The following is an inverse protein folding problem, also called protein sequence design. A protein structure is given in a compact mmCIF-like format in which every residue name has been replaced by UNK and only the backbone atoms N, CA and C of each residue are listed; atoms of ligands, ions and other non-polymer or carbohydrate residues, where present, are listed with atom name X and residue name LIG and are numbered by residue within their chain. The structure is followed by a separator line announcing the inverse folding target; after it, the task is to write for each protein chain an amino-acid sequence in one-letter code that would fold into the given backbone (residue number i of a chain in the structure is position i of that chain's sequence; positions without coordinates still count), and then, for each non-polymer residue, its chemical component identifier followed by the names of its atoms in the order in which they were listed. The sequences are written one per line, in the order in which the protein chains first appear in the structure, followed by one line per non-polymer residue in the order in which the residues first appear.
data_IF_589444813775
#
_entry.id   IF_589444813775
#
_cell.length_a   1.000
_cell.length_b   1.000
_cell.length_c   1.000
_cell.angle_alpha   90.00
_cell.angle_beta   90.00
_cell.angle_gamma   90.00
#
_symmetry.space_group_name_H-M   'P 1'
#
loop_
_entity.id
_entity.type
_entity.pdbx_description
1 polymer ?
#
# COMPACT_ATOMS: atom_id res chain seq x y z
N UNK A 1 -5.29 -35.71 4.22
CA UNK A 1 -4.21 -35.53 3.70
C UNK A 1 -3.26 -34.61 4.90
N UNK A 2 -2.02 -34.91 4.76
CA UNK A 2 -1.24 -34.20 5.68
C UNK A 2 -1.56 -32.34 4.95
N UNK A 3 -2.04 -31.50 5.87
CA UNK A 3 -2.37 -30.45 5.61
C UNK A 3 -0.91 -29.81 4.70
N UNK A 4 -1.22 -29.32 3.63
CA UNK A 4 -0.26 -28.28 3.32
C UNK A 4 -0.02 -26.73 3.77
N UNK A 5 -0.66 -26.22 4.59
CA UNK A 5 -0.23 -25.30 5.22
C UNK A 5 0.51 -25.46 6.74
N UNK A 6 0.27 -26.58 7.27
CA UNK A 6 1.12 -27.02 7.92
C UNK A 6 2.66 -27.57 7.76
N UNK A 7 2.40 -27.81 7.05
CA UNK A 7 3.58 -28.48 6.13
C UNK A 7 4.60 -27.31 5.43
N UNK A 8 4.13 -26.18 5.06
CA UNK A 8 4.33 -24.69 4.94
C UNK A 8 4.77 -24.32 6.13
N UNK A 9 4.15 -24.18 7.13
CA UNK A 9 4.86 -23.33 8.53
C UNK A 9 5.83 -24.04 9.16
N UNK A 10 5.93 -25.50 9.33
CA UNK A 10 7.30 -26.06 9.32
C UNK A 10 8.38 -26.03 8.97
N UNK A 11 8.05 -25.86 7.48
CA UNK A 11 9.53 -25.53 6.37
C UNK A 11 9.73 -23.95 6.85
N UNK A 12 8.91 -23.39 6.43
CA UNK A 12 9.03 -22.11 6.80
C UNK A 12 9.65 -21.31 8.45
N UNK A 13 9.46 -21.83 9.46
CA UNK A 13 10.03 -21.85 10.65
C UNK A 13 11.30 -22.71 10.32
N UNK A 14 11.81 -23.49 10.17
CA UNK A 14 12.77 -24.36 9.63
C UNK A 14 14.08 -23.29 8.95
N UNK A 15 13.75 -22.39 7.98
CA UNK A 15 14.18 -21.54 7.00
C UNK A 15 14.46 -20.48 7.60
N UNK A 16 13.56 -19.70 8.72
CA UNK A 16 13.72 -18.85 9.51
C UNK A 16 14.95 -19.13 11.02
N UNK A 17 14.70 -20.31 11.41
CA UNK A 17 16.19 -20.74 12.16
C UNK A 17 17.33 -20.81 11.60
N UNK A 18 17.50 -21.10 10.45
CA UNK A 18 18.41 -21.12 9.55
C UNK A 18 18.27 -20.64 8.09
N UNK A 19 18.33 -19.42 7.74
CA UNK A 19 18.72 -19.05 6.08
C UNK A 19 19.35 -19.29 5.37
N UNK A 20 20.30 -19.62 5.73
CA UNK A 20 21.77 -19.98 4.84
C UNK A 20 21.65 -21.78 4.96
N UNK A 21 21.25 -22.38 5.54
CA UNK A 21 21.01 -23.83 4.88
C UNK A 21 20.47 -24.24 3.37
N UNK A 22 21.17 -24.63 2.50
CA UNK A 22 20.54 -24.80 1.31
C UNK A 22 19.33 -25.71 1.23
N UNK A 23 19.56 -26.59 2.06
CA UNK A 23 18.52 -27.87 2.54
C UNK A 23 17.24 -27.29 3.29
N UNK A 24 17.09 -26.18 3.92
CA UNK A 24 16.28 -25.92 4.29
C UNK A 24 15.38 -24.79 3.34
N UNK A 25 16.22 -23.84 2.49
CA UNK A 25 16.15 -23.09 1.73
C UNK A 25 15.29 -23.70 0.28
N UNK A 26 15.75 -25.03 -0.17
CA UNK A 26 14.54 -26.23 -1.03
C UNK A 26 13.55 -26.83 -0.44
N UNK A 27 13.36 -26.98 1.09
CA UNK A 27 12.74 -27.57 1.52
C UNK A 27 11.48 -26.56 1.45
N UNK A 28 11.54 -25.21 1.84
CA UNK A 28 10.90 -24.41 1.99
C UNK A 28 10.15 -23.80 1.06
N UNK A 29 11.36 -23.72 -0.43
CA UNK A 29 10.92 -23.48 -2.10
C UNK A 29 9.66 -24.59 -2.29
N UNK A 30 10.14 -25.98 -2.29
CA UNK A 30 9.46 -27.64 -2.34
C UNK A 30 7.78 -27.17 -2.01
N UNK A 31 7.77 -26.78 -1.00
CA UNK A 31 6.13 -26.66 0.73
C UNK A 31 5.79 -25.51 -0.58
N UNK A 32 6.15 -24.16 -0.81
CA UNK A 32 5.87 -23.40 -1.18
C UNK A 32 4.84 -23.66 -2.80
N UNK A 33 6.00 -24.15 -3.70
CA UNK A 33 5.69 -24.74 -4.64
C UNK A 33 4.08 -25.68 -4.96
N UNK A 34 4.09 -26.53 -3.67
CA UNK A 34 3.16 -27.32 -3.45
C UNK A 34 1.78 -26.91 -3.46
N UNK A 35 2.14 -25.99 -2.35
CA UNK A 35 0.60 -24.88 -2.17
C UNK A 35 0.02 -24.19 -3.30
N UNK A 36 0.86 -23.81 -4.32
CA UNK A 36 0.86 -23.01 -5.54
C UNK A 36 0.33 -23.95 -6.85
N UNK A 37 1.39 -25.21 -6.66
CA UNK A 37 0.45 -26.30 -7.28
C UNK A 37 -0.85 -26.96 -6.92
N UNK A 38 -1.29 -26.78 -6.04
CA UNK A 38 -2.63 -27.35 -5.42
C UNK A 38 -3.49 -26.58 -5.74
N UNK A 39 -3.16 -24.57 -5.64
CA UNK A 39 -4.05 -23.60 -5.62
C UNK A 39 -4.64 -23.86 -7.51
N UNK A 40 -3.82 -24.04 -8.14
CA UNK A 40 -3.72 -24.20 -9.71
C UNK A 40 -4.63 -24.93 -10.13
N UNK A 41 -4.23 -26.54 -9.51
CA UNK A 41 -5.07 -27.72 -9.47
C UNK A 41 -6.33 -27.53 -9.10
N UNK A 42 -6.79 -26.93 -8.32
CA UNK A 42 -8.50 -26.47 -7.84
C UNK A 42 -8.96 -25.53 -8.30
N UNK A 43 -8.13 -24.36 -8.88
CA UNK A 43 -8.82 -23.35 -9.58
C UNK A 43 -8.61 -22.63 -11.06
N UNK A 44 -7.94 -23.45 -11.21
CA UNK A 44 -7.10 -23.57 -12.50
C UNK A 44 -6.63 -22.12 -12.88
N UNK A 45 -6.17 -21.77 -14.18
CA UNK A 45 -5.19 -20.58 -14.62
C UNK A 45 -5.73 -18.99 -14.01
N UNK A 46 -7.00 -18.69 -13.45
CA UNK A 46 -7.44 -17.65 -13.59
C UNK A 46 -6.55 -17.34 -12.05
N UNK A 47 -5.79 -16.20 -12.47
CA UNK A 47 -5.03 -15.37 -11.17
C UNK A 47 -5.92 -15.46 -10.11
N UNK A 48 -7.01 -14.57 -9.86
CA UNK A 48 -7.72 -13.95 -9.12
C UNK A 48 -8.22 -14.97 -8.07
N UNK A 49 -8.58 -16.43 -8.54
CA UNK A 49 -8.98 -17.29 -7.80
C UNK A 49 -7.68 -18.43 -7.83
N UNK A 50 -7.05 -18.57 -8.04
CA UNK A 50 -5.70 -19.25 -7.17
C UNK A 50 -5.03 -18.45 -6.22
N UNK A 51 -4.89 -16.99 -6.84
CA UNK A 51 -4.46 -16.33 -5.48
C UNK A 51 -4.77 -16.40 -4.42
N UNK A 52 -6.54 -16.38 -4.28
CA UNK A 52 -7.66 -16.41 -3.15
C UNK A 52 -7.33 -17.38 -2.36
N UNK A 53 -7.51 -18.69 -3.26
CA UNK A 53 -6.98 -20.11 -2.07
C UNK A 53 -5.54 -19.84 -1.75
N UNK A 54 -4.40 -19.50 -2.45
CA UNK A 54 -3.06 -19.51 -1.74
C UNK A 54 -3.30 -18.72 -0.58
N UNK A 55 -3.59 -17.56 -0.93
CA UNK A 55 -4.09 -16.71 0.48
C UNK A 55 -4.48 -17.34 1.58
N UNK A 56 -6.04 -18.18 1.71
CA UNK A 56 -6.51 -18.56 2.33
C UNK A 56 -5.84 -19.86 3.27
N UNK A 57 -5.11 -20.69 2.22
CA UNK A 57 -3.89 -21.26 3.03
C UNK A 57 -2.62 -21.07 3.94
N UNK A 58 -1.76 -19.90 3.26
CA UNK A 58 -0.42 -18.96 3.53
C UNK A 58 -1.01 -18.35 5.25
N UNK A 59 -2.30 -17.43 4.94
CA UNK A 59 -2.50 -16.82 6.42
C UNK A 59 -2.43 -17.73 7.37
N UNK A 60 -3.28 -18.93 7.73
CA UNK A 60 -3.05 -19.52 9.08
C UNK A 60 -1.49 -19.99 9.23
N UNK A 61 -0.61 -20.63 8.26
CA UNK A 61 0.35 -20.58 8.23
C UNK A 61 1.57 -19.96 8.68
N UNK A 62 1.56 -18.96 8.16
CA UNK A 62 2.34 -17.39 8.59
C UNK A 62 1.66 -17.05 10.01
N UNK A 63 0.33 -16.90 10.48
CA UNK A 63 -0.18 -16.51 11.60
C UNK A 63 0.86 -16.55 12.99
N UNK A 64 0.61 -16.01 13.83
CA UNK A 64 2.08 -15.64 14.97
C UNK A 64 3.57 -15.66 14.75
N UNK A 65 3.81 -15.46 13.36
CA UNK A 65 5.47 -15.56 13.20
C UNK A 65 5.58 -14.45 13.15
N UNK A 66 6.42 -13.92 14.17
CA UNK A 66 7.25 -12.47 13.99
C UNK A 66 9.07 -13.15 14.02
N UNK A 67 9.28 -12.40 13.22
CA UNK A 67 10.76 -12.17 12.55
C UNK A 67 11.42 -11.09 12.78
N UNK A 68 12.61 -10.73 12.88
CA UNK A 68 13.64 -9.73 13.22
C UNK A 68 13.92 -8.73 11.52
N UNK A 69 14.01 -7.94 11.68
CA UNK A 69 14.36 -6.73 10.81
C UNK A 69 15.47 -7.80 9.53
N UNK A 70 16.87 -8.01 10.16
CA UNK A 70 17.90 -9.02 9.15
C UNK A 70 17.12 -9.82 9.06
N UNK A 71 16.11 -10.49 10.03
CA UNK A 71 15.25 -11.99 8.83
C UNK A 71 14.79 -11.56 8.25
N UNK A 72 13.83 -10.72 8.45
CA UNK A 72 13.06 -10.05 7.52
C UNK A 72 13.86 -10.01 5.90
N UNK A 73 15.08 -9.06 6.02
CA UNK A 73 15.89 -8.96 4.77
C UNK A 73 16.48 -10.08 4.23
N UNK A 74 17.26 -10.66 4.76
CA UNK A 74 17.28 -12.07 4.28
C UNK A 74 16.56 -12.58 3.52
N UNK A 75 14.81 -13.33 3.94
CA UNK A 75 13.84 -13.12 3.49
C UNK A 75 13.66 -12.83 2.31
N UNK A 76 13.67 -11.57 2.07
CA UNK A 76 12.92 -10.72 1.21
C UNK A 76 14.19 -10.92 0.13
N UNK A 77 14.87 -10.72 0.43
CA UNK A 77 16.26 -11.15 -0.83
C UNK A 77 16.11 -12.36 -1.44
N UNK A 78 15.81 -13.46 -0.38
CA UNK A 78 15.69 -14.67 -1.09
C UNK A 78 14.42 -14.65 -1.99
N UNK A 79 13.62 -14.52 -1.66
CA UNK A 79 11.91 -14.28 -2.21
C UNK A 79 12.50 -14.28 -3.73
N UNK A 80 13.58 -12.32 -3.49
CA UNK A 80 13.59 -12.10 -5.20
C UNK A 80 14.48 -12.74 -6.06
N UNK A 81 15.46 -13.30 -5.47
CA UNK A 81 16.43 -14.66 -6.08
C UNK A 81 15.07 -15.48 -7.25
N UNK A 82 14.49 -15.50 -5.97
CA UNK A 82 13.53 -16.86 -7.09
C UNK A 82 12.52 -16.08 -7.93
N UNK A 83 12.21 -15.00 -8.44
CA UNK A 83 11.49 -13.82 -8.93
C UNK A 83 12.10 -13.96 -10.29
N UNK A 84 13.39 -14.14 -10.19
CA UNK A 84 14.56 -14.15 -11.78
C UNK A 84 14.89 -15.62 -11.84
N UNK A 85 14.19 -16.60 -11.39
CA UNK A 85 14.60 -17.69 -11.85
C UNK A 85 14.07 -18.56 -13.15
N UNK A 86 14.58 -18.96 -13.79
CA UNK A 86 14.20 -19.77 -15.05
C UNK A 86 13.64 -21.30 -14.68
N UNK A 87 13.87 -21.82 -13.46
CA UNK A 87 13.22 -22.68 -13.18
C UNK A 87 12.05 -22.35 -12.58
N UNK A 88 10.77 -22.75 -13.68
CA UNK A 88 9.11 -22.87 -13.05
C UNK A 88 9.15 -22.85 -11.59
N UNK A 89 9.43 -24.27 -11.24
CA UNK A 89 9.35 -24.15 -9.95
C UNK A 89 9.33 -23.56 -8.59
N UNK A 90 10.86 -22.76 -8.98
CA UNK A 90 11.10 -21.25 -8.16
C UNK A 90 10.29 -20.14 -8.24
N UNK A 91 10.14 -19.92 -9.62
CA UNK A 91 9.31 -18.99 -10.59
C UNK A 91 8.05 -18.82 -9.60
N UNK A 92 7.11 -20.28 -9.17
CA UNK A 92 5.93 -20.29 -9.07
C UNK A 92 5.57 -20.31 -7.56
N UNK A 93 7.27 -20.85 -6.59
CA UNK A 93 7.37 -21.09 -5.33
C UNK A 93 7.22 -19.65 -4.99
N UNK A 94 7.86 -18.15 -5.72
CA UNK A 94 8.21 -17.10 -5.51
C UNK A 94 6.42 -16.25 -5.02
N UNK A 95 5.32 -16.62 -5.68
CA UNK A 95 3.97 -16.22 -5.83
C UNK A 95 3.58 -16.27 -4.15
N UNK A 96 3.95 -17.84 -3.52
CA UNK A 96 3.46 -18.03 -2.46
C UNK A 96 4.32 -17.22 -1.19
N UNK A 97 5.57 -17.56 -1.96
CA UNK A 97 6.33 -17.02 -0.78
C UNK A 97 6.17 -15.42 -0.25
N UNK A 98 6.00 -14.55 -1.56
CA UNK A 98 5.85 -13.12 -1.34
C UNK A 98 4.05 -12.31 -1.00
N UNK A 99 3.48 -13.32 -1.10
CA UNK A 99 1.94 -13.46 0.05
C UNK A 99 2.73 -13.99 1.34
N UNK A 100 3.31 -14.88 1.54
CA UNK A 100 3.48 -15.28 3.13
C UNK A 100 4.59 -14.20 3.66
N UNK A 101 5.52 -13.18 2.54
CA UNK A 101 6.16 -12.31 2.98
C UNK A 101 5.38 -10.90 3.25
N UNK A 102 4.42 -10.81 2.84
CA UNK A 102 3.37 -9.64 2.95
C UNK A 102 2.85 -9.75 4.00
N UNK A 103 2.07 -11.08 4.66
CA UNK A 103 1.73 -11.23 5.57
C UNK A 103 2.33 -11.03 7.16
N UNK A 104 3.87 -11.23 6.92
CA UNK A 104 4.54 -11.01 7.90
C UNK A 104 5.03 -9.51 8.62
N UNK A 105 5.06 -9.18 6.82
CA UNK A 105 5.61 -7.60 6.80
C UNK A 105 4.92 -6.82 6.51
N UNK A 106 3.63 -6.56 7.34
CA UNK A 106 2.49 -6.01 6.36
C UNK A 106 2.85 -4.18 6.49
N UNK A 107 3.20 -3.59 7.41
CA UNK A 107 3.68 -2.28 7.15
C UNK A 107 4.90 -2.51 5.77
N UNK A 108 5.39 -2.69 5.56
CA UNK A 108 7.02 -2.69 4.47
C UNK A 108 6.06 -2.85 2.89
N UNK A 109 4.92 -3.88 3.41
CA UNK A 109 4.36 -4.03 2.13
C UNK A 109 3.13 -3.27 1.50
N UNK A 110 2.79 -2.64 2.88
CA UNK A 110 1.61 -1.69 2.60
C UNK A 110 2.19 -0.09 2.12
N UNK A 111 3.99 0.01 2.89
CA UNK A 111 4.25 1.35 2.30
C UNK A 111 4.92 1.07 0.59
N UNK A 112 4.96 0.27 0.53
CA UNK A 112 5.71 0.00 -1.36
C UNK A 112 4.13 0.33 -2.05
N UNK A 113 2.96 -0.47 -1.30
CA UNK A 113 1.92 -0.02 -1.95
C UNK A 113 1.31 1.59 -2.82
N UNK A 114 1.34 1.68 -0.91
CA UNK A 114 0.85 3.45 -1.14
C UNK A 114 1.93 4.53 -1.60
N UNK A 115 3.24 4.03 -1.83
CA UNK A 115 3.97 4.80 -2.71
C UNK A 115 3.74 4.82 -4.34
N UNK A 116 3.56 3.17 -4.76
CA UNK A 116 3.01 3.18 -6.18
C UNK A 116 1.73 3.71 -6.17
N UNK A 117 0.69 3.95 -5.70
CA UNK A 117 -0.54 4.67 -6.06
C UNK A 117 -0.31 5.72 -6.01
N UNK A 118 0.57 6.55 -5.58
CA UNK A 118 0.61 7.77 -5.19
C UNK A 118 0.91 8.07 -5.99
N UNK A 119 2.75 7.87 -7.05
CA UNK A 119 3.22 7.55 -7.90
C UNK A 119 2.68 7.72 -9.06
N UNK A 120 1.85 6.60 -9.62
CA UNK A 120 0.60 6.72 -10.62
C UNK A 120 0.07 7.34 -10.77
N UNK A 121 -0.91 7.90 -9.56
CA UNK A 121 -2.08 8.96 -9.35
C UNK A 121 -1.03 10.22 -9.73
N UNK A 122 0.25 10.90 -9.35
CA UNK A 122 0.60 12.45 -9.61
C UNK A 122 0.38 11.99 -11.28
N UNK A 123 1.20 10.59 -11.87
CA UNK A 123 1.32 10.55 -13.36
C UNK A 123 0.10 11.00 -13.96
N UNK A 124 -1.24 10.32 -13.39
CA UNK A 124 -2.59 10.39 -14.02
C UNK A 124 -3.24 12.11 -14.24
N UNK A 125 -2.75 12.41 -12.74
CA UNK A 125 -2.83 14.31 -12.79
C UNK A 125 -2.16 15.37 -13.61
N UNK A 126 -0.78 14.49 -13.55
CA UNK A 126 -0.14 15.42 -14.87
C UNK A 126 -0.75 15.01 -15.98
N UNK A 127 -0.51 14.19 -16.62
CA UNK A 127 -1.60 14.15 -17.85
C UNK A 127 -2.76 14.81 -17.93
N UNK A 128 -3.57 14.63 -17.28
CA UNK A 128 -4.83 15.58 -17.29
C UNK A 128 -4.77 17.07 -16.97
N UNK A 129 -4.18 17.34 -16.18
CA UNK A 129 -3.36 18.66 -16.19
C UNK A 129 -2.78 19.25 -17.72
N UNK A 130 -2.25 18.69 -18.29
CA UNK A 130 -1.58 18.80 -19.46
C UNK A 130 -2.97 18.83 -20.87
N UNK A 131 -3.79 18.14 -20.59
CA UNK A 131 -5.23 17.98 -21.48
C UNK A 131 -5.83 19.10 -21.30
N UNK A 132 -6.01 19.48 -20.02
CA UNK A 132 -7.13 20.33 -19.63
C UNK A 132 -6.24 21.61 -19.57
N UNK A 133 -5.25 21.97 -19.46
CA UNK A 133 -4.39 22.95 -19.91
C UNK A 133 -4.58 23.68 -21.24
N UNK A 134 -4.08 22.69 -22.07
CA UNK A 134 -4.07 22.67 -23.98
C UNK A 134 -5.50 22.77 -24.27
N UNK A 135 -6.81 22.18 -24.10
CA UNK A 135 -8.07 22.49 -24.58
C UNK A 135 -8.40 23.56 -23.98
N UNK A 136 -8.77 24.15 -23.21
CA UNK A 136 -9.00 25.76 -22.43
C UNK A 136 -8.21 26.84 -23.14
N UNK A 137 -6.58 26.22 -23.41
CA UNK A 137 -5.88 27.17 -24.34
C UNK A 137 -6.63 27.09 -26.09
N UNK A 138 -7.34 26.46 -26.54
CA UNK A 138 -7.64 26.13 -27.77
C UNK A 138 -9.44 26.84 -27.79
N UNK A 139 -9.40 27.36 -26.71
CA UNK A 139 -10.81 27.87 -26.93
C UNK A 139 -12.33 26.91 -26.32
N UNK A 140 -11.96 25.85 -26.19
CA UNK A 140 -12.97 24.53 -25.48
C UNK A 140 -14.14 25.11 -24.23
N UNK A 141 -15.49 25.70 -25.39
CA UNK A 141 -16.58 25.93 -24.59
C UNK A 141 -16.78 25.41 -23.33
N UNK A 142 -16.24 23.73 -23.05
CA UNK A 142 -16.42 22.80 -22.15
C UNK A 142 -15.54 23.05 -20.62
N UNK A 143 -14.66 23.88 -20.79
CA UNK A 143 -13.62 23.55 -19.60
C UNK A 143 -13.57 24.98 -19.19
N UNK A 144 -13.69 25.32 -18.10
CA UNK A 144 -13.57 26.42 -17.06
C UNK A 144 -12.23 27.00 -16.44
N UNK A 145 -11.87 28.00 -16.02
CA UNK A 145 -10.40 27.67 -15.37
C UNK A 145 -10.81 27.04 -14.02
N UNK A 146 -11.83 27.06 -13.35
CA UNK A 146 -11.95 26.18 -11.83
C UNK A 146 -11.08 24.33 -12.31
N UNK A 147 -11.55 24.05 -13.62
CA UNK A 147 -11.39 22.48 -13.81
C UNK A 147 -9.62 22.87 -13.57
N UNK A 148 -8.69 23.66 -13.97
CA UNK A 148 -7.32 23.34 -14.50
C UNK A 148 -7.11 24.21 -12.72
N UNK A 149 -7.89 24.59 -12.31
CA UNK A 149 -7.12 24.74 -10.53
C UNK A 149 -7.29 23.67 -9.57
N UNK A 150 -8.99 22.87 -10.04
CA UNK A 150 -8.80 22.18 -9.49
C UNK A 150 -7.84 20.40 -9.43
N UNK A 151 -7.64 20.46 -10.90
CA UNK A 151 -6.77 19.40 -11.42
C UNK A 151 -5.53 20.07 -10.97
N UNK A 152 -5.00 21.02 -10.66
CA UNK A 152 -3.50 21.47 -10.12
C UNK A 152 -3.73 21.12 -8.13
N UNK A 153 -5.15 21.71 -7.60
CA UNK A 153 -5.31 20.97 -6.49
C UNK A 153 -4.79 19.90 -5.92
N UNK A 154 -5.96 18.94 -6.56
CA UNK A 154 -5.16 17.50 -6.45
C UNK A 154 -3.58 17.28 -6.49
N UNK A 155 -3.06 17.43 -7.71
CA UNK A 155 -1.81 17.47 -8.10
C UNK A 155 -0.70 17.91 -6.70
N UNK A 156 -1.29 18.88 -6.44
CA UNK A 156 -0.90 19.82 -5.44
C UNK A 156 -0.58 18.66 -3.54
N UNK A 157 -1.73 18.28 -3.67
CA UNK A 157 -2.12 17.33 -2.66
C UNK A 157 -1.56 16.39 -2.78
N UNK A 158 -1.18 15.59 -3.39
CA UNK A 158 -0.73 14.14 -3.78
C UNK A 158 1.07 14.40 -4.16
N UNK A 159 1.57 15.95 -4.54
CA UNK A 159 2.56 15.99 -4.40
C UNK A 159 3.35 16.19 -3.61
N UNK A 160 2.46 16.57 -2.17
CA UNK A 160 2.82 16.78 -0.95
C UNK A 160 3.34 15.23 -0.18
N UNK A 161 1.93 14.67 -0.56
CA UNK A 161 2.24 13.47 0.01
C UNK A 161 3.22 12.62 -0.32
N UNK A 162 3.66 12.69 -1.73
CA UNK A 162 4.81 12.12 -1.97
C UNK A 162 6.01 12.58 -1.61
N UNK A 163 5.90 13.70 -1.63
CA UNK A 163 7.33 14.66 -0.71
C UNK A 163 7.85 14.32 0.88
N UNK A 164 6.25 14.11 1.74
CA UNK A 164 6.40 13.28 3.38
C UNK A 164 7.02 11.97 3.14
N UNK A 165 6.42 11.30 1.79
CA UNK A 165 6.54 9.82 1.98
C UNK A 165 8.39 9.43 1.90
N UNK A 166 8.98 10.01 0.39
CA UNK A 166 10.18 10.18 -0.15
C UNK A 166 10.54 10.55 1.14
N UNK A 167 10.87 11.92 1.45
CA UNK A 167 11.78 12.17 2.38
C UNK A 167 12.40 11.14 3.64
N UNK A 168 11.20 11.07 4.38
CA UNK A 168 11.17 9.71 5.38
C UNK A 168 11.69 8.76 4.72
N UNK A 169 11.23 8.07 3.97
CA UNK A 169 12.02 6.67 3.09
C UNK A 169 13.69 7.17 2.59
N UNK A 170 14.09 8.27 2.12
CA UNK A 170 15.50 8.64 2.12
C UNK A 170 16.07 8.98 3.57
N UNK A 171 15.40 9.35 4.29
CA UNK A 171 15.87 9.82 5.49
C UNK A 171 16.45 8.77 6.27
N UNK A 172 15.51 7.39 6.29
CA UNK A 172 15.64 6.50 7.40
C UNK A 172 16.34 5.17 6.35
N UNK A 173 16.32 5.17 5.05
CA UNK A 173 17.53 4.48 4.44
C UNK A 173 18.36 4.49 4.50
N UNK A 174 19.42 3.30 4.85
CA UNK A 174 20.80 3.32 4.33
C UNK A 174 21.57 2.77 3.11
N UNK A 175 20.72 2.92 2.05
CA UNK A 175 20.97 2.36 0.66
C UNK A 175 21.90 3.65 0.39
N UNK A 176 22.99 3.01 -0.63
CA UNK A 176 23.80 3.95 -1.26
C UNK A 176 23.10 5.00 -2.45
N UNK A 177 23.30 6.11 -2.23
CA UNK A 177 22.75 6.44 -3.78
C UNK A 177 22.06 7.87 -3.58
N UNK A 178 21.48 8.54 -4.47
CA UNK A 178 20.83 9.82 -4.33
C UNK A 178 19.59 9.97 -3.48
N UNK A 179 18.93 10.65 -2.57
CA UNK A 179 18.30 10.93 -1.43
C UNK A 179 17.08 11.89 -2.19
N UNK A 180 16.27 11.39 -3.22
CA UNK A 180 16.00 12.28 -4.11
C UNK A 180 15.38 11.69 -5.64
N UNK A 181 14.30 11.49 -5.51
CA UNK A 181 13.81 11.02 -7.41
C UNK A 181 14.35 11.95 -8.03
N UNK A 182 14.95 10.87 -8.90
CA UNK A 182 15.99 11.05 -10.17
C UNK A 182 14.62 11.93 -11.45
N UNK A 183 15.16 12.84 -11.71
CA UNK A 183 14.33 13.97 -13.12
C UNK A 183 13.74 13.19 -14.11
N UNK A 184 14.74 12.37 -15.04
CA UNK A 184 14.55 11.49 -15.70
C UNK A 184 13.88 10.03 -15.34
N UNK A 185 13.19 9.92 -14.44
CA UNK A 185 13.00 8.74 -14.33
C UNK A 185 11.36 8.45 -14.09
N UNK A 186 10.69 7.55 -15.08
CA UNK A 186 9.10 7.34 -15.50
C UNK A 186 8.47 6.69 -14.03
N UNK A 187 7.57 6.49 -14.14
CA UNK A 187 6.73 6.06 -12.94
C UNK A 187 7.03 4.43 -12.63
N UNK A 188 7.63 3.80 -13.36
CA UNK A 188 8.12 2.58 -13.17
C UNK A 188 9.42 2.52 -12.39
N UNK A 189 10.10 3.11 -12.85
CA UNK A 189 11.43 3.33 -12.49
C UNK A 189 11.82 4.33 -10.93
N UNK A 190 11.09 5.17 -11.24
CA UNK A 190 10.53 5.53 -9.69
C UNK A 190 9.62 4.78 -8.80
N UNK A 191 9.03 3.92 -9.12
CA UNK A 191 8.72 2.97 -8.17
C UNK A 191 9.45 1.80 -7.97
N UNK A 192 10.30 1.42 -8.58
CA UNK A 192 11.10 0.71 -8.39
C UNK A 192 12.68 0.96 -7.38
N UNK A 193 12.97 2.61 -7.72
CA UNK A 193 14.00 3.35 -7.58
C UNK A 193 13.80 3.51 -5.64
N UNK A 194 12.15 3.82 -5.19
CA UNK A 194 12.20 4.20 -4.01
C UNK A 194 11.84 2.44 -3.35
N UNK A 195 11.05 1.97 -3.72
CA UNK A 195 11.03 0.08 -3.33
C UNK A 195 12.94 -0.08 -2.70
N UNK A 196 13.54 0.06 -3.56
CA UNK A 196 15.33 -0.29 -3.18
C UNK A 196 14.98 0.35 -1.79
N UNK A 197 14.64 1.68 -1.86
CA UNK A 197 15.32 2.35 -0.56
C UNK A 197 14.13 1.96 0.86
N UNK A 198 12.88 2.02 0.33
CA UNK A 198 12.04 0.61 1.36
C UNK A 198 12.41 -0.42 2.15
N UNK A 199 13.45 -1.09 1.31
CA UNK A 199 13.88 -2.32 1.88
C UNK A 199 14.90 -1.89 2.85
N UNK A 200 15.52 -1.13 2.64
CA UNK A 200 16.46 -0.81 4.15
C UNK A 200 16.04 -0.10 5.49
N UNK A 201 14.19 -0.27 5.17
CA UNK A 201 13.84 -0.21 6.64
C UNK A 201 13.43 -1.11 7.10
N UNK A 202 13.77 -1.06 8.48
CA UNK A 202 12.68 -1.57 9.54
C UNK A 202 11.02 -2.00 9.24
N UNK A 203 10.74 -2.84 10.06
CA UNK A 203 8.89 -2.61 9.96
C UNK A 203 8.70 -1.79 11.00
N UNK A 204 9.53 -1.25 12.15
CA UNK A 204 9.12 -0.08 12.80
C UNK A 204 9.53 1.52 12.10
N UNK A 205 10.07 1.40 11.46
CA UNK A 205 10.38 2.68 10.23
C UNK A 205 9.24 2.74 9.42
N UNK A 206 8.78 1.62 8.84
CA UNK A 206 7.46 1.85 7.74
C UNK A 206 6.47 2.33 8.65
N UNK A 207 5.97 1.76 9.93
CA UNK A 207 4.61 1.92 10.65
C UNK A 207 4.81 3.32 10.95
N UNK A 208 6.08 3.98 11.48
CA UNK A 208 5.68 4.84 11.82
C UNK A 208 6.08 5.97 10.30
N UNK A 209 6.37 5.50 9.32
CA UNK A 209 6.01 6.89 8.33
C UNK A 209 4.94 6.41 7.84
N UNK A 210 4.20 5.48 7.73
CA UNK A 210 2.43 5.26 7.17
C UNK A 210 1.88 6.00 8.10
N UNK A 211 2.42 6.13 9.58
CA UNK A 211 1.74 6.74 10.69
C UNK A 211 1.61 8.48 10.71
N UNK A 212 2.60 8.44 10.18
CA UNK A 212 2.95 9.94 9.52
C UNK A 212 2.04 10.77 8.55
N UNK A 213 1.81 9.66 7.35
CA UNK A 213 1.09 9.81 6.26
C UNK A 213 -0.37 9.77 6.88
N UNK A 214 -1.01 8.96 7.75
CA UNK A 214 -1.94 8.82 8.31
C UNK A 214 -3.03 10.60 8.74
N UNK A 215 -2.04 11.15 9.72
CA UNK A 215 -1.47 12.26 10.26
C UNK A 215 -1.87 13.14 9.26
N UNK A 216 -1.18 13.27 8.05
CA UNK A 216 -1.24 13.99 7.22
C UNK A 216 -2.61 13.61 5.91
N UNK A 217 -3.20 12.84 6.03
CA UNK A 217 -4.53 12.43 5.07
C UNK A 217 -5.45 12.71 5.69
N UNK A 218 -5.92 12.37 7.25
CA UNK A 218 -7.31 12.40 8.13
C UNK A 218 -7.63 13.72 8.10
N UNK A 219 -6.81 15.01 8.18
CA UNK A 219 -7.27 15.93 7.95
C UNK A 219 -8.12 16.66 6.67
N UNK A 220 -7.44 16.43 5.88
CA UNK A 220 -7.58 16.21 4.43
C UNK A 220 -9.37 15.81 4.04
N UNK A 221 -9.25 14.69 4.51
CA UNK A 221 -10.58 14.35 4.35
C UNK A 221 -12.04 14.28 5.82
N UNK A 222 -11.31 14.96 6.62
CA UNK A 222 -12.09 15.01 7.72
C UNK A 222 -12.79 17.00 7.75
N UNK A 223 -11.99 17.23 6.61
CA UNK A 223 -11.98 18.72 5.70
C UNK A 223 -13.51 18.72 5.08
N UNK A 224 -14.31 17.08 4.59
CA UNK A 224 -14.98 16.49 3.53
C UNK A 224 -16.54 16.78 4.24
N UNK A 225 -16.48 16.70 5.83
CA UNK A 225 -17.22 16.14 6.48
C UNK A 225 -18.07 17.67 7.76
N UNK A 226 -16.88 18.58 7.53
CA UNK A 226 -17.41 20.14 8.88
C UNK A 226 -17.32 20.90 7.52
N UNK A 227 -18.10 21.72 7.35
CA UNK A 227 -18.25 23.11 6.78
C UNK A 227 -18.63 24.12 7.49
N UNK A 228 -18.56 23.83 8.86
CA UNK A 228 -18.86 25.36 9.19
C UNK A 228 -17.69 26.03 10.25
N UNK A 229 -16.64 24.91 10.95
CA UNK A 229 -15.72 24.96 12.04
C UNK A 229 -14.49 24.04 11.54
N UNK A 230 -13.49 24.81 11.24
CA UNK A 230 -12.22 24.68 11.46
C UNK A 230 -10.88 25.79 11.04
N UNK A 231 -10.82 26.62 11.72
CA UNK A 231 -9.70 27.26 11.09
C UNK A 231 -8.45 27.12 10.24
N UNK A 232 -8.00 27.60 8.99
CA UNK A 232 -7.21 27.40 7.75
C UNK A 232 -5.77 26.88 8.06
N UNK A 233 -5.45 25.79 8.44
CA UNK A 233 -3.75 25.65 8.86
C UNK A 233 -2.96 25.99 7.32
N UNK A 234 -3.43 26.30 6.20
CA UNK A 234 -2.79 27.03 5.55
C UNK A 234 -2.84 28.72 5.16
N UNK A 235 -2.32 29.20 6.39
CA UNK A 235 -2.44 30.87 6.90
C UNK A 235 -1.51 31.02 5.86
N UNK A 236 -0.30 30.60 5.63
CA UNK A 236 0.48 31.21 4.68
C UNK A 236 0.05 30.99 3.10
N UNK A 237 -0.99 31.12 2.49
CA UNK A 237 -1.44 30.90 1.37
C UNK A 237 -2.66 31.49 1.24
N UNK A 238 -2.81 32.66 0.61
CA UNK A 238 -4.43 33.97 0.73
C UNK A 238 -5.82 33.32 0.14
N UNK A 239 -6.26 34.39 0.83
CA UNK A 239 -8.12 33.88 1.02
C UNK A 239 -9.19 33.77 -0.24
N UNK A 240 -8.45 33.71 -1.05
CA UNK A 240 -9.22 33.76 -2.16
C UNK A 240 -9.06 32.62 -2.87
N UNK A 241 -7.87 31.93 -3.02
CA UNK A 241 -7.32 31.02 -3.76
C UNK A 241 -8.23 29.24 -3.76
N UNK A 242 -7.93 29.05 -2.26
CA UNK A 242 -8.39 27.96 -1.61
C UNK A 242 -10.06 27.29 -2.01
N UNK A 243 -10.68 28.51 -1.55
CA UNK A 243 -12.40 27.69 -1.54
C UNK A 243 -12.97 27.72 -3.17
N UNK A 244 -12.33 28.27 -3.84
CA UNK A 244 -12.59 28.12 -5.39
C UNK A 244 -12.30 26.95 -6.20
N UNK A 245 -11.18 26.20 -5.97
CA UNK A 245 -10.32 24.93 -6.61
C UNK A 245 -11.19 24.07 -5.95
N UNK A 246 -11.50 23.40 -5.03
CA UNK A 246 -12.29 22.34 -4.34
C UNK A 246 -14.08 22.70 -4.29
N UNK A 247 -14.68 23.38 -4.89
CA UNK A 247 -16.07 23.82 -4.92
C UNK A 247 -16.92 24.00 -6.23
N UNK A 248 -16.50 23.95 -7.19
CA UNK A 248 -17.07 24.18 -8.68
C UNK A 248 -16.99 23.33 -9.78
N UNK A 249 -17.88 22.69 -10.13
CA UNK A 249 -18.27 21.54 -10.88
C UNK A 249 -17.45 21.75 -12.56
N UNK A 250 -16.57 20.65 -12.41
CA UNK A 250 -16.64 19.17 -13.66
C UNK A 250 -15.68 18.64 -12.93
N UNK A 251 -15.78 17.25 -13.10
CA UNK A 251 -14.73 15.79 -12.74
C UNK A 251 -14.45 15.63 -11.49
N UNK A 252 -15.75 14.90 -10.98
CA UNK A 252 -15.95 14.04 -10.12
C UNK A 252 -15.26 14.37 -9.08
N UNK A 253 -15.08 15.17 -7.61
CA UNK A 253 -14.04 15.15 -7.04
C UNK A 253 -13.88 13.91 -5.51
N UNK A 254 -15.36 13.06 -6.01
CA UNK A 254 -16.07 11.60 -4.96
C UNK A 254 -14.43 10.74 -5.63
N UNK A 255 -13.99 10.55 -6.57
CA UNK A 255 -12.98 9.46 -6.93
C UNK A 255 -11.52 10.10 -6.37
N UNK A 256 -11.29 11.23 -6.27
CA UNK A 256 -10.00 11.66 -5.48
C UNK A 256 -10.25 11.30 -3.67
N UNK A 257 -11.16 11.76 -3.22
CA UNK A 257 -11.40 11.44 -1.59
C UNK A 257 -11.82 10.09 -1.39
N UNK A 258 -12.23 9.28 -2.38
CA UNK A 258 -12.44 7.53 -2.06
C UNK A 258 -10.90 6.96 -2.46
N UNK A 259 -10.46 7.79 -3.42
CA UNK A 259 -8.92 7.09 -3.32
C UNK A 259 -7.90 7.48 -1.83
N UNK A 260 -8.19 8.43 -1.43
CA UNK A 260 -7.87 9.02 0.14
C UNK A 260 -8.00 8.09 1.02
N UNK A 261 -9.37 8.01 1.30
CA UNK A 261 -10.21 6.91 2.20
C UNK A 261 -9.44 5.39 2.09
N UNK A 262 -9.90 4.80 0.60
CA UNK A 262 -9.16 3.39 0.55
C UNK A 262 -7.68 3.42 0.71
N UNK A 263 -6.86 4.48 0.78
CA UNK A 263 -5.35 4.65 0.98
C UNK A 263 -5.16 4.52 2.67
N UNK A 264 -6.15 5.28 3.40
CA UNK A 264 -6.44 5.50 4.82
C UNK A 264 -7.00 3.98 5.85
N UNK A 265 -7.62 3.73 5.41
CA UNK A 265 -8.09 1.83 5.08
C UNK A 265 -6.69 1.11 5.48
N UNK A 266 -6.62 0.59 3.95
CA UNK A 266 -5.18 -0.16 4.10
C UNK A 266 -4.13 0.16 4.83
N UNK A 267 -3.75 1.79 5.53
CA UNK A 267 -2.91 1.85 5.88
C UNK A 267 -3.41 1.25 7.71
N UNK A 268 -4.36 1.70 7.71
CA UNK A 268 -4.80 1.24 9.43
C UNK A 268 -5.02 -0.35 9.33
N UNK A 269 -5.48 -0.78 8.78
CA UNK A 269 -5.28 -1.97 8.44
C UNK A 269 -4.04 -2.92 8.42
N UNK A 270 -3.06 -1.94 7.73
CA UNK A 270 -1.04 -2.85 8.34
C UNK A 270 -0.88 -1.98 9.65
N UNK A 271 -1.34 -1.32 10.00
CA UNK A 271 -0.89 -0.41 11.35
C UNK A 271 -1.38 -1.41 12.56
N UNK A 272 -2.70 -1.73 12.88
CA UNK A 272 -3.60 -2.98 13.20
C UNK A 272 -3.98 -1.22 13.91
N UNK A 273 -4.36 -0.86 13.31
CA UNK A 273 -5.32 0.05 13.82
C UNK A 273 -6.66 0.12 13.03
N UNK A 274 -7.86 0.28 14.35
CA UNK A 274 -9.15 -0.39 14.41
C UNK A 274 -9.58 0.55 13.42
N UNK A 275 -10.33 -0.24 12.10
CA UNK A 275 -11.30 0.97 11.03
C UNK A 275 -12.17 1.74 11.39
N UNK A 276 -12.68 2.48 10.59
CA UNK A 276 -13.86 3.76 11.07
C UNK A 276 -15.31 2.53 10.86
N UNK A 277 -15.06 1.30 9.97
CA UNK A 277 -16.23 0.66 10.14
C UNK A 277 -16.09 -0.21 11.31
N UNK A 278 -14.73 -1.09 11.91
CA UNK A 278 -14.83 -1.62 13.17
C UNK A 278 -15.94 -0.52 14.20
N UNK A 279 -14.83 0.61 14.17
CA UNK A 279 -15.31 1.51 15.27
C UNK A 279 -17.21 1.47 15.33
N UNK A 280 -17.87 1.80 14.41
CA UNK A 280 -19.06 1.59 13.80
C UNK A 280 -19.64 0.29 15.05
N UNK A 281 -18.91 -0.92 14.24
CA UNK A 281 -19.49 -2.17 14.47
C UNK A 281 -19.35 -2.39 16.04
N UNK A 282 -18.40 -1.65 16.36
CA UNK A 282 -18.03 -1.54 18.40
C UNK A 282 -19.10 -0.98 18.89
N UNK A 283 -19.49 0.15 18.36
CA UNK A 283 -20.31 1.20 19.18
C UNK A 283 -21.69 0.91 18.97
N UNK A 284 -22.35 0.04 17.68
CA UNK A 284 -23.23 -0.53 17.59
C UNK A 284 -23.63 -1.60 18.61
N UNK A 285 -22.26 -2.64 18.85
CA UNK A 285 -22.19 -3.63 19.67
C UNK A 285 -22.93 -3.63 20.99
N UNK A 286 -21.88 -2.41 21.43
CA UNK A 286 -21.51 -1.60 22.65
C UNK A 286 -23.14 -0.87 22.54
N UNK A 287 -24.10 -0.76 22.01
CA UNK A 287 -25.19 0.18 22.10
C UNK A 287 -26.62 -1.20 22.36
N UNK A 288 -26.12 -1.87 21.39
CA UNK A 288 -27.16 -3.33 21.32
C UNK A 288 -26.40 -4.01 22.91
N UNK A 289 -25.60 -4.31 23.32
CA UNK A 289 -25.57 -4.79 24.69
C UNK A 289 -26.20 -3.62 25.67
N UNK A 290 -25.82 -2.34 25.81
CA UNK A 290 -26.30 -1.46 27.08
C UNK A 290 -28.28 -1.72 26.78
N UNK A 291 -28.49 -1.71 25.25
CA UNK A 291 -30.08 -1.95 24.97
C UNK A 291 -30.62 -3.40 25.73
N UNK A 292 -29.87 -4.73 26.22
CA UNK A 292 -29.92 -5.68 26.71
C UNK A 292 -30.47 -6.38 25.53
N UNK A 293 -30.13 -6.29 23.96
CA UNK A 293 -30.38 -7.30 23.54
C UNK A 293 -29.08 -7.44 23.01
N UNK A 294 -29.13 -9.14 24.00
CA UNK A 294 -28.22 -10.68 23.11
C UNK A 294 -28.99 -11.06 22.22
N UNK A 295 -28.14 -10.72 21.14
CA UNK A 295 -27.85 -11.19 19.56
C UNK A 295 -27.67 -12.96 19.67
N UNK A 296 -28.34 -13.61 19.86
CA UNK A 296 -28.26 -15.27 19.51
C UNK A 296 -28.03 -15.39 18.68
#
# INVERSE_FOLDING_TARGET
MPNLSQKFRKSFISYLKNPHSAKNKETFVRCAFAIYEDAVTHCGLEPDKYISYMFEMIKPAVQGIKISPDTAKTLDGFIRTLSFSDLKKENQAFHVLNISYNLISPKKSCLREVMSNLLILQDKLKQEDFIVTNRKFSGSFFLSNSDVSNVRGKKSVIDDLIMLVAHEVFKASKEAGGKFFPVSFDVKQKTQYIEKHIDWLSEKECGQILHRLLQKINPILSAQGNSADIRDHAEYMTDAGKRSALMIHSFNDKWFFTFLAKMVKTIKEALGMKTSAEHLLENSVDEAEKVGVTLK
#
